data_IF_022514705362
#
_entry.id   IF_022514705362
#
_cell.length_a   1.000
_cell.length_b   1.000
_cell.length_c   1.000
_cell.angle_alpha   90.00
_cell.angle_beta   90.00
_cell.angle_gamma   90.00
#
_symmetry.space_group_name_H-M   'P 1'
#
loop_
_entity.id
_entity.type
_entity.pdbx_description
1 polymer ?
#
# COMPACT_ATOMS: atom_id res chain seq x y z
N UNK A 1 -44.07 6.34 25.75
CA UNK A 1 -43.55 6.57 24.57
C UNK A 1 -43.95 6.32 22.98
N UNK A 2 -45.09 6.62 22.53
CA UNK A 2 -46.14 6.55 21.43
C UNK A 2 -45.64 6.85 20.18
N UNK A 3 -44.33 6.68 19.70
CA UNK A 3 -44.18 7.53 18.82
C UNK A 3 -43.47 6.40 17.36
N UNK A 4 -43.56 5.23 17.41
CA UNK A 4 -43.11 3.98 16.98
C UNK A 4 -44.30 3.50 15.71
N UNK A 5 -45.41 4.06 16.41
CA UNK A 5 -46.52 2.97 15.11
C UNK A 5 -46.79 4.28 14.14
N UNK A 6 -46.10 5.27 13.79
CA UNK A 6 -46.52 6.16 12.19
C UNK A 6 -45.49 6.35 11.50
N UNK A 7 -44.34 5.68 11.14
CA UNK A 7 -43.45 5.77 10.26
C UNK A 7 -43.80 4.95 9.01
N UNK A 8 -43.81 5.08 7.90
CA UNK A 8 -44.08 4.65 7.16
C UNK A 8 -43.19 3.31 6.10
N UNK A 9 -43.93 2.46 6.05
CA UNK A 9 -43.46 1.04 5.34
C UNK A 9 -42.38 1.05 5.03
N UNK A 10 -41.68 2.58 4.22
CA UNK A 10 -40.52 2.79 3.56
C UNK A 10 -39.46 2.76 4.47
N UNK A 11 -39.68 3.41 5.21
CA UNK A 11 -39.00 4.31 6.44
C UNK A 11 -38.29 2.59 7.38
N UNK A 12 -39.11 1.97 7.50
CA UNK A 12 -38.96 0.94 8.72
C UNK A 12 -38.30 0.24 7.70
N UNK A 13 -38.37 -0.57 6.25
CA UNK A 13 -37.70 -1.34 5.55
C UNK A 13 -36.52 -1.06 5.30
N UNK A 14 -36.15 0.55 4.69
CA UNK A 14 -34.62 1.69 4.67
C UNK A 14 -34.49 0.68 6.03
N UNK A 15 -34.78 1.37 7.31
CA UNK A 15 -33.67 1.03 8.96
C UNK A 15 -33.49 -0.02 9.00
N UNK A 16 -34.37 -1.53 8.56
CA UNK A 16 -33.84 -2.47 8.56
C UNK A 16 -32.50 -3.22 7.71
N UNK A 17 -33.02 -2.52 6.72
CA UNK A 17 -31.50 -3.05 5.56
C UNK A 17 -30.24 -2.14 6.09
N UNK A 18 -30.59 -0.65 6.67
CA UNK A 18 -29.24 -0.24 7.25
C UNK A 18 -28.75 -0.82 8.18
N UNK A 19 -29.56 -1.25 9.33
CA UNK A 19 -29.06 -2.50 10.01
C UNK A 19 -28.26 -3.80 9.97
N UNK A 20 -28.81 -4.40 8.81
CA UNK A 20 -28.26 -5.35 8.31
C UNK A 20 -26.50 -4.98 7.91
N UNK A 21 -26.24 -3.65 7.32
CA UNK A 21 -24.82 -3.04 7.30
C UNK A 21 -23.72 -3.06 8.10
N UNK A 22 -24.48 -3.03 9.46
CA UNK A 22 -23.09 -2.75 10.41
C UNK A 22 -22.94 -4.28 11.06
N UNK A 23 -23.91 -5.37 10.42
CA UNK A 23 -23.33 -6.92 10.95
C UNK A 23 -22.35 -7.46 9.99
N UNK A 24 -22.44 -6.76 8.50
CA UNK A 24 -21.46 -6.72 7.74
C UNK A 24 -19.92 -6.29 7.65
N UNK A 25 -20.22 -5.29 8.12
CA UNK A 25 -18.90 -4.33 9.03
C UNK A 25 -18.65 -5.04 9.98
N UNK A 26 -19.44 -5.69 10.92
CA UNK A 26 -18.74 -6.68 11.77
C UNK A 26 -17.42 -8.15 11.53
N UNK A 27 -18.62 -8.51 10.65
CA UNK A 27 -18.15 -9.86 9.56
C UNK A 27 -17.17 -9.45 9.53
N UNK A 28 -16.65 -8.04 8.52
CA UNK A 28 -15.32 -8.09 7.53
C UNK A 28 -14.82 -7.65 8.07
N UNK A 29 -14.76 -6.88 9.44
CA UNK A 29 -13.92 -6.71 10.92
C UNK A 29 -13.52 -8.00 11.07
N UNK A 30 -14.04 -8.95 11.29
CA UNK A 30 -13.75 -9.91 12.46
C UNK A 30 -13.24 -10.86 11.59
N UNK A 31 -13.47 -11.09 10.11
CA UNK A 31 -12.94 -11.60 8.70
C UNK A 31 -11.17 -11.54 8.21
N UNK A 32 -11.11 -9.80 8.76
CA UNK A 32 -9.97 -8.74 8.72
C UNK A 32 -8.68 -9.17 9.77
N UNK A 33 -9.66 -9.44 11.02
CA UNK A 33 -9.08 -10.06 12.31
C UNK A 33 -8.89 -11.57 12.30
N UNK A 34 -9.26 -12.37 11.72
CA UNK A 34 -9.03 -13.72 11.29
C UNK A 34 -8.04 -14.40 10.76
N UNK A 35 -8.22 -13.36 9.09
CA UNK A 35 -6.60 -13.40 7.95
C UNK A 35 -5.71 -12.69 8.37
N UNK A 36 -5.11 -12.51 9.91
CA UNK A 36 -4.44 -11.79 10.31
C UNK A 36 -3.59 -12.76 10.90
N UNK A 37 -4.00 -14.09 10.96
CA UNK A 37 -3.14 -15.42 11.66
C UNK A 37 -2.51 -16.55 11.09
N UNK A 38 -2.53 -16.17 9.83
CA UNK A 38 -2.48 -17.51 8.37
C UNK A 38 -1.48 -17.22 7.11
N UNK A 39 -0.28 -16.70 7.24
CA UNK A 39 0.81 -17.50 6.33
C UNK A 39 2.20 -17.10 6.70
N UNK A 40 2.45 -17.70 7.58
CA UNK A 40 3.99 -18.33 8.54
C UNK A 40 4.45 -18.70 7.25
N UNK A 41 5.42 -17.67 6.62
CA UNK A 41 7.03 -17.78 6.03
C UNK A 41 7.63 -17.05 6.22
N UNK A 42 8.45 -17.92 7.62
CA UNK A 42 9.06 -16.97 8.73
C UNK A 42 10.55 -17.27 7.84
N UNK A 43 11.26 -16.52 6.76
CA UNK A 43 12.65 -16.54 6.41
C UNK A 43 12.93 -15.29 6.55
N UNK A 44 12.73 -13.91 6.41
CA UNK A 44 13.21 -12.73 6.60
C UNK A 44 11.78 -11.80 6.45
N UNK A 45 12.07 -10.65 7.26
CA UNK A 45 11.28 -9.59 7.28
C UNK A 45 11.03 -9.05 5.84
N UNK A 46 9.87 -9.07 5.23
CA UNK A 46 9.61 -8.49 3.95
C UNK A 46 10.09 -7.24 3.34
N UNK A 47 10.61 -6.50 4.30
CA UNK A 47 10.98 -4.96 3.82
C UNK A 47 12.88 -5.41 3.78
N UNK A 48 13.15 -6.23 4.65
CA UNK A 48 14.59 -6.32 4.50
C UNK A 48 14.73 -7.21 3.09
N UNK A 49 13.40 -7.66 2.12
CA UNK A 49 13.77 -8.22 1.29
C UNK A 49 13.60 -7.50 -0.31
N UNK A 50 12.30 -6.52 0.31
CA UNK A 50 12.62 -4.90 -0.46
C UNK A 50 14.05 -4.60 -0.55
N UNK A 51 14.48 -4.55 0.12
CA UNK A 51 16.03 -3.82 0.90
C UNK A 51 17.01 -4.04 -0.62
N UNK A 52 16.76 -5.59 -1.03
CA UNK A 52 17.98 -6.42 -1.92
C UNK A 52 17.43 -5.45 -3.30
N UNK A 53 16.36 -5.65 -3.53
CA UNK A 53 15.57 -4.76 -4.81
C UNK A 53 15.79 -3.20 -4.59
N UNK A 54 16.61 -2.56 -3.65
CA UNK A 54 17.03 -1.50 -3.63
C UNK A 54 18.75 -1.05 -3.72
N UNK A 55 18.96 -0.03 -4.04
CA UNK A 55 20.22 0.42 -3.65
C UNK A 55 20.73 1.78 -3.07
N UNK A 56 21.23 2.13 -2.31
CA UNK A 56 21.35 2.96 -1.30
C UNK A 56 22.40 3.95 -1.30
N UNK A 57 22.11 5.15 -2.27
CA UNK A 57 23.30 6.59 -2.27
C UNK A 57 23.67 7.09 -0.77
N UNK A 58 24.78 7.79 -1.22
CA UNK A 58 25.34 8.30 -0.35
C UNK A 58 24.80 10.03 0.65
N UNK A 59 23.80 10.31 -0.33
CA UNK A 59 22.41 11.49 -0.56
C UNK A 59 21.62 11.27 -0.74
N UNK A 60 20.23 11.86 -0.13
CA UNK A 60 18.65 11.94 -0.12
C UNK A 60 18.73 12.18 -1.54
N UNK A 61 18.73 11.95 -2.91
CA UNK A 61 18.78 11.83 -3.97
C UNK A 61 17.58 11.26 -5.45
N UNK A 62 17.38 10.26 -4.28
CA UNK A 62 16.84 9.48 -4.98
C UNK A 62 15.51 9.32 -5.42
N UNK A 63 14.54 8.17 -4.61
CA UNK A 63 13.05 8.31 -5.10
C UNK A 63 12.15 9.31 -4.18
N UNK A 64 11.08 9.37 -4.15
CA UNK A 64 9.97 10.50 -3.56
C UNK A 64 9.63 9.32 -2.85
N UNK A 65 9.31 9.71 -1.71
CA UNK A 65 8.38 8.85 -0.36
C UNK A 65 6.70 8.18 -1.35
N UNK A 66 6.00 9.23 -1.89
CA UNK A 66 5.19 8.80 -2.44
C UNK A 66 3.69 8.72 -1.45
N UNK A 67 3.20 9.18 -0.49
CA UNK A 67 2.49 8.90 0.54
C UNK A 67 1.03 9.17 0.76
N UNK A 68 1.08 10.01 -0.36
CA UNK A 68 0.20 11.10 -0.49
C UNK A 68 -1.07 10.47 -1.29
N UNK A 69 -2.03 11.65 -1.95
CA UNK A 69 -3.42 10.81 -2.82
C UNK A 69 -2.88 10.67 -4.47
N UNK A 70 -2.96 9.92 -4.85
CA UNK A 70 -2.29 9.79 -6.47
C UNK A 70 -3.50 8.73 -7.08
N UNK A 71 -3.46 9.09 -8.18
CA UNK A 71 -4.52 8.72 -9.51
C UNK A 71 -4.15 7.66 -10.07
N UNK A 72 -2.63 7.28 -9.86
CA UNK A 72 -1.97 5.83 -10.50
C UNK A 72 -0.55 5.66 -10.00
N UNK A 73 -0.69 4.46 -9.75
CA UNK A 73 0.69 3.75 -9.01
C UNK A 73 1.92 4.09 -10.21
N UNK A 74 2.86 4.47 -9.47
CA UNK A 74 4.41 4.77 -10.03
C UNK A 74 5.56 4.90 -9.61
N UNK A 75 5.67 3.59 -9.44
CA UNK A 75 6.80 3.05 -8.42
C UNK A 75 7.80 3.07 -9.18
N UNK A 76 8.45 3.77 -10.54
CA UNK A 76 9.43 4.13 -10.85
C UNK A 76 10.07 5.54 -10.50
N UNK A 77 9.16 6.29 -9.85
CA UNK A 77 9.32 7.54 -9.11
C UNK A 77 8.62 7.71 -7.67
N UNK A 78 7.99 6.89 -7.12
CA UNK A 78 7.59 6.39 -5.44
C UNK A 78 8.14 5.60 -4.34
N UNK A 79 8.81 5.35 -4.06
CA UNK A 79 9.30 4.31 -2.91
C UNK A 79 8.15 3.76 -2.49
N UNK A 80 7.30 4.16 -1.92
CA UNK A 80 6.07 3.73 -1.43
C UNK A 80 5.05 3.08 -2.64
N UNK A 81 5.02 3.20 -3.72
CA UNK A 81 4.18 3.10 -5.04
C UNK A 81 5.18 1.68 -5.39
N UNK A 82 6.56 1.84 -5.12
CA UNK A 82 7.57 0.47 -5.60
C UNK A 82 7.15 -0.59 -4.51
N UNK A 83 7.05 -0.18 -3.26
CA UNK A 83 6.55 -1.03 -2.09
C UNK A 83 5.48 -1.64 -2.57
N UNK A 84 4.41 -1.07 -3.07
CA UNK A 84 2.94 -1.50 -3.08
C UNK A 84 2.59 -2.56 -4.18
N UNK A 85 3.64 -2.39 -5.40
CA UNK A 85 3.93 -3.27 -6.29
C UNK A 85 4.60 -4.45 -5.85
N UNK A 86 5.62 -4.56 -4.93
CA UNK A 86 6.05 -6.03 -4.52
C UNK A 86 5.47 -6.14 -3.38
N UNK A 87 4.33 -5.65 -2.42
CA UNK A 87 3.73 -6.21 -1.95
C UNK A 87 2.18 -7.12 -2.17
N UNK A 88 1.89 -6.30 -3.70
CA UNK A 88 1.23 -7.35 -4.38
C UNK A 88 1.45 -8.28 -5.29
N UNK A 89 2.72 -8.36 -5.80
CA UNK A 89 3.77 -9.10 -6.34
C UNK A 89 3.82 -10.94 -5.41
N UNK A 90 4.06 -10.10 -4.40
CA UNK A 90 4.32 -11.21 -2.86
C UNK A 90 3.05 -12.02 -2.05
N UNK A 91 2.02 -11.40 -2.47
CA UNK A 91 0.64 -11.19 -1.55
C UNK A 91 0.28 -10.82 -0.49
N UNK A 92 1.05 -9.89 -0.10
CA UNK A 92 1.61 -8.86 1.44
C UNK A 92 0.65 -8.31 1.55
N UNK A 93 -0.31 -8.18 2.42
CA UNK A 93 -0.80 -7.04 2.92
C UNK A 93 -0.25 -5.56 3.14
N UNK A 94 -0.24 -4.42 2.43
CA UNK A 94 0.80 -3.98 2.02
C UNK A 94 0.56 -2.90 4.27
N UNK A 95 1.61 -2.58 4.48
CA UNK A 95 1.77 -1.41 5.08
C UNK A 95 1.57 -0.07 5.39
N UNK A 96 0.53 0.58 5.96
CA UNK A 96 0.05 2.27 5.72
C UNK A 96 1.38 2.96 5.60
N UNK A 97 1.46 4.09 5.09
CA UNK A 97 3.32 4.90 4.82
C UNK A 97 4.05 4.87 5.53
N UNK A 98 2.95 5.23 6.97
CA UNK A 98 4.42 5.98 8.35
C UNK A 98 4.49 4.30 8.75
N UNK A 99 4.29 3.68 9.01
CA UNK A 99 4.74 2.15 9.22
C UNK A 99 5.85 1.69 8.79
N UNK A 100 5.55 1.71 7.00
CA UNK A 100 6.61 1.11 6.17
C UNK A 100 7.86 2.18 6.41
N UNK A 101 7.46 3.35 6.09
CA UNK A 101 8.73 4.05 6.66
C UNK A 101 9.58 4.09 7.74
N UNK A 102 8.36 3.66 9.07
CA UNK A 102 9.68 2.96 9.76
C UNK A 102 10.44 1.65 9.89
N UNK A 103 9.79 0.71 9.54
CA UNK A 103 10.37 -0.42 8.74
C UNK A 103 11.33 -0.67 7.96
N UNK A 104 11.32 0.04 6.60
CA UNK A 104 12.34 0.35 6.03
C UNK A 104 13.31 1.02 6.26
N UNK A 105 13.48 2.01 7.23
CA UNK A 105 14.24 2.34 8.23
C UNK A 105 15.19 1.19 9.18
N UNK A 106 14.41 0.51 9.65
CA UNK A 106 14.81 -0.36 10.39
C UNK A 106 15.60 -1.66 9.41
N UNK A 107 15.01 -2.29 8.29
CA UNK A 107 14.98 -2.90 7.36
C UNK A 107 16.55 -2.36 6.54
N UNK A 108 16.62 -1.44 5.96
CA UNK A 108 17.67 -0.65 5.82
C UNK A 108 19.24 -0.57 6.79
N UNK A 109 18.87 -0.77 7.68
CA UNK A 109 19.97 -0.90 9.15
C UNK A 109 20.59 -2.45 9.28
N UNK A 110 19.32 -3.16 9.16
CA UNK A 110 19.54 -4.60 9.57
C UNK A 110 20.23 -5.09 8.21
N UNK A 111 20.07 -4.62 7.06
CA UNK A 111 20.66 -4.82 5.13
C UNK A 111 22.26 -4.37 5.18
N UNK A 112 22.08 -3.33 6.54
CA UNK A 112 24.04 -3.24 6.28
C UNK A 112 24.17 -1.96 5.73
N UNK A 113 22.45 -1.47 5.84
CA UNK A 113 22.32 0.06 4.53
C UNK A 113 22.08 1.45 5.74
N UNK A 114 22.58 2.18 5.24
CA UNK A 114 22.00 3.81 6.01
C UNK A 114 20.35 4.17 5.40
N UNK A 115 19.40 4.00 5.55
CA UNK A 115 18.20 5.41 4.75
C UNK A 115 18.16 6.59 5.67
N UNK A 116 18.23 7.88 4.34
CA UNK A 116 18.54 9.12 4.51
C UNK A 116 17.06 9.45 3.87
N UNK A 117 16.33 10.52 4.75
CA UNK A 117 15.55 11.37 3.83
C UNK A 117 15.65 13.16 4.16
N UNK A 118 15.13 13.56 3.12
CA UNK A 118 15.17 15.03 2.98
C UNK A 118 14.05 15.31 2.23
N UNK A 119 13.59 17.25 3.03
CA UNK A 119 12.64 17.78 2.89
C UNK A 119 12.52 18.52 1.68
N UNK A 120 11.82 18.41 0.21
CA UNK A 120 12.42 19.24 -0.85
C UNK A 120 11.20 19.77 -1.53
N UNK A 121 10.75 21.23 -0.92
CA UNK A 121 9.41 21.58 -1.62
C UNK A 121 8.36 21.29 -0.76
N UNK A 122 8.25 20.96 0.47
CA UNK A 122 6.97 19.86 1.30
C UNK A 122 6.86 18.39 1.09
N UNK A 123 7.58 17.92 0.19
CA UNK A 123 7.62 16.41 -0.30
C UNK A 123 9.05 15.80 0.49
N UNK A 124 9.29 14.35 0.70
CA UNK A 124 10.10 13.83 0.99
C UNK A 124 10.72 12.78 0.11
N UNK A 125 12.33 13.08 -0.32
CA UNK A 125 12.89 12.32 -0.96
C UNK A 125 13.93 11.58 -0.03
N UNK A 126 14.25 10.61 -0.80
CA UNK A 126 15.02 9.62 0.15
C UNK A 126 16.22 9.50 -0.54
N UNK A 127 17.29 8.51 0.03
CA UNK A 127 18.52 7.70 -0.54
C UNK A 127 18.30 6.41 -1.34
N UNK A 128 16.75 6.09 -1.78
CA UNK A 128 17.01 4.57 -2.44
C UNK A 128 16.52 5.07 -4.16
N UNK A 129 17.11 4.25 -4.48
CA UNK A 129 17.10 3.96 -5.93
C UNK A 129 17.09 2.56 -6.81
N UNK A 130 16.05 2.27 -7.69
CA UNK A 130 16.18 0.90 -8.25
C UNK A 130 16.99 0.06 -8.32
N UNK A 131 17.13 -0.97 -7.92
CA UNK A 131 17.87 -1.66 -8.66
C UNK A 131 17.14 -3.03 -10.38
N UNK A 132 18.00 -3.46 -11.11
CA UNK A 132 17.46 -4.39 -12.03
C UNK A 132 16.62 -5.95 -11.41
N UNK A 133 16.83 -5.74 -10.16
CA UNK A 133 16.28 -7.02 -9.40
C UNK A 133 14.46 -6.32 -9.48
N UNK A 134 13.89 -4.93 -9.00
CA UNK A 134 12.81 -4.86 -9.32
C UNK A 134 12.04 -5.10 -10.11
N UNK A 135 12.81 -5.13 -11.77
CA UNK A 135 11.90 -5.27 -12.71
C UNK A 135 10.96 -6.67 -12.42
N UNK A 136 11.34 -7.76 -11.47
CA UNK A 136 10.33 -8.95 -11.67
C UNK A 136 9.28 -8.79 -10.83
N UNK A 137 8.96 -7.77 -10.21
CA UNK A 137 8.00 -7.10 -9.55
C UNK A 137 7.13 -5.84 -10.32
N UNK A 138 7.82 -5.45 -11.15
CA UNK A 138 7.58 -4.29 -11.28
C UNK A 138 6.31 -4.04 -12.43
N UNK A 139 5.32 -3.43 -12.45
CA UNK A 139 3.93 -3.76 -13.22
C UNK A 139 4.81 -3.63 -14.47
N UNK A 140 4.45 -4.75 -15.26
CA UNK A 140 4.46 -4.28 -16.80
C UNK A 140 3.74 -3.44 -17.32
N UNK A 141 3.79 -2.25 -17.87
CA UNK A 141 3.03 -1.50 -18.19
C UNK A 141 1.60 -1.39 -18.88
N UNK A 142 0.83 -1.48 -17.50
CA UNK A 142 -0.56 -1.36 -17.88
C UNK A 142 -0.99 -0.58 -19.12
N UNK A 143 -1.09 -0.73 -19.89
CA UNK A 143 -1.21 -0.83 -21.46
C UNK A 143 -1.08 0.94 -21.44
N UNK A 144 0.14 1.31 -22.27
CA UNK A 144 -0.19 2.71 -23.65
C UNK A 144 -1.48 2.15 -24.26
N UNK A 145 -2.38 2.64 -24.33
CA UNK A 145 -3.39 2.89 -25.50
C UNK A 145 -2.66 2.67 -26.70
N UNK A 146 -2.54 1.84 -27.95
CA UNK A 146 -2.14 1.66 -28.53
C UNK A 146 -3.07 2.86 -29.65
N UNK A 147 -2.59 3.29 -30.32
CA UNK A 147 -3.34 4.22 -31.50
C UNK A 147 -4.45 3.12 -32.01
N UNK A 148 -5.71 3.52 -31.99
CA UNK A 148 -6.11 2.74 -33.01
C UNK A 148 -6.00 3.18 -34.17
N UNK A 149 -5.06 2.18 -35.17
CA UNK A 149 -5.18 2.45 -36.75
C UNK A 149 -6.17 2.43 -37.50
N UNK A 150 -6.86 3.48 -37.65
CA UNK A 150 -8.52 3.55 -38.52
C UNK A 150 -7.53 2.60 -39.64
N UNK A 151 -8.89 2.22 -39.88
CA UNK A 151 -9.23 1.23 -41.29
C UNK A 151 -10.60 1.52 -41.85
#
# INVERSE_FOLDING_TARGET
MRWWQRLPVIIRHLLTRFVKQDEVKQLLREQQRSDEAMEVKRGTDPIIDLCAALFFMDEAKGLMMGGGHYSALEPRKYLYHLYLAFAEYHGIKPLAVTNFGKAITAAAREYGQEYLTRTIKGRRQTNVGISELADEFMPRAYGSEQPRDEQ
#
